data_IF_414219180764
#
_entry.id   IF_414219180764
#
_cell.length_a   1.000
_cell.length_b   1.000
_cell.length_c   1.000
_cell.angle_alpha   90.00
_cell.angle_beta   90.00
_cell.angle_gamma   90.00
#
_symmetry.space_group_name_H-M   'P 1'
#
loop_
_entity.id
_entity.type
_entity.pdbx_description
1 polymer ?
#
# COMPACT_ATOMS: atom_id res chain seq x y z
N UNK A 1 7.93 -27.57 12.41
CA UNK A 1 7.99 -25.86 11.89
C UNK A 1 6.94 -24.93 11.92
N UNK A 2 7.32 -24.24 12.80
CA UNK A 2 6.76 -23.48 13.26
C UNK A 2 5.47 -22.32 12.19
N UNK A 3 4.67 -21.76 12.65
CA UNK A 3 3.59 -21.08 11.68
C UNK A 3 4.68 -19.96 11.98
N UNK A 4 5.01 -19.25 12.58
CA UNK A 4 5.97 -17.95 12.23
C UNK A 4 7.23 -18.40 11.69
N UNK A 5 7.82 -19.31 11.08
CA UNK A 5 8.86 -19.75 10.17
C UNK A 5 8.20 -19.82 8.77
N UNK A 6 6.88 -20.11 8.40
CA UNK A 6 6.46 -20.07 7.21
C UNK A 6 6.02 -18.84 7.32
N UNK A 7 5.35 -17.91 8.06
CA UNK A 7 5.60 -16.85 7.43
C UNK A 7 6.50 -15.97 7.22
N UNK A 8 7.66 -16.02 7.44
CA UNK A 8 8.82 -15.36 7.74
C UNK A 8 9.84 -15.91 6.38
N UNK A 9 9.31 -16.99 6.11
CA UNK A 9 10.22 -17.93 4.62
C UNK A 9 9.22 -17.54 3.53
N UNK A 10 7.68 -17.68 3.56
CA UNK A 10 7.24 -17.43 2.53
C UNK A 10 6.10 -16.45 2.24
N UNK A 11 6.01 -15.25 3.39
CA UNK A 11 4.46 -14.09 3.29
C UNK A 11 5.69 -13.50 3.03
N UNK A 12 6.59 -13.26 3.94
CA UNK A 12 7.38 -11.70 3.43
C UNK A 12 7.59 -11.46 2.14
N UNK A 13 8.45 -12.30 1.35
CA UNK A 13 8.95 -12.34 0.07
C UNK A 13 7.93 -12.24 -0.96
N UNK A 14 6.61 -12.42 -0.79
CA UNK A 14 5.56 -12.42 -1.91
C UNK A 14 4.52 -11.06 -1.35
N UNK A 15 4.92 -10.50 -0.21
CA UNK A 15 4.47 -9.51 0.11
C UNK A 15 5.32 -8.19 -0.67
N UNK A 16 7.00 -8.63 -0.31
CA UNK A 16 7.79 -7.87 -1.25
C UNK A 16 7.33 -7.74 -2.40
N UNK A 17 7.45 -8.69 -3.19
CA UNK A 17 6.91 -8.90 -4.86
C UNK A 17 6.27 -8.64 -4.88
N UNK A 18 4.56 -8.66 -4.31
CA UNK A 18 3.37 -7.77 -4.98
C UNK A 18 3.74 -6.56 -4.86
N UNK A 19 4.44 -5.98 -3.78
CA UNK A 19 4.71 -4.40 -3.91
C UNK A 19 5.18 -3.85 -5.12
N UNK A 20 6.27 -4.60 -5.05
CA UNK A 20 7.16 -4.20 -6.66
C UNK A 20 6.46 -4.51 -7.47
N UNK A 21 5.46 -5.16 -8.21
CA UNK A 21 4.65 -5.40 -8.97
C UNK A 21 3.97 -4.10 -9.19
N UNK A 22 3.39 -3.31 -7.91
CA UNK A 22 2.14 -2.51 -7.75
C UNK A 22 3.22 -1.49 -8.08
N UNK A 23 4.32 -0.99 -7.37
CA UNK A 23 4.90 0.04 -7.83
C UNK A 23 5.50 0.49 -9.89
N UNK A 24 5.69 -0.89 -10.09
CA UNK A 24 6.03 -1.24 -11.33
C UNK A 24 4.68 -0.92 -12.51
N UNK A 25 3.20 -1.40 -12.14
CA UNK A 25 2.35 -0.64 -12.44
C UNK A 25 2.22 0.49 -12.36
N UNK A 26 2.59 1.37 -11.20
CA UNK A 26 1.92 2.77 -11.03
C UNK A 26 3.09 3.61 -11.74
N UNK A 27 4.20 3.14 -12.37
CA UNK A 27 5.40 3.81 -13.39
C UNK A 27 4.98 3.67 -14.24
N UNK A 28 4.56 2.31 -14.64
CA UNK A 28 3.64 2.04 -16.16
C UNK A 28 2.87 3.08 -16.77
N UNK A 29 1.95 3.38 -15.62
CA UNK A 29 0.58 4.72 -15.71
C UNK A 29 1.45 6.03 -15.94
N UNK A 30 2.40 6.25 -15.36
CA UNK A 30 2.66 7.37 -15.09
C UNK A 30 3.13 7.84 -16.53
N UNK A 31 4.66 7.21 -16.90
CA UNK A 31 5.49 7.00 -18.14
C UNK A 31 4.43 6.92 -19.53
N UNK A 32 3.55 6.33 -19.64
CA UNK A 32 2.46 6.27 -21.03
C UNK A 32 1.01 7.63 -20.90
N UNK A 33 1.47 7.97 -21.80
CA UNK A 33 0.40 8.86 -22.41
C UNK A 33 -0.66 8.15 -22.18
N UNK A 34 -1.94 9.40 -22.19
CA UNK A 34 -3.12 8.52 -21.71
C UNK A 34 -3.78 8.16 -23.39
N UNK A 35 -3.60 8.79 -24.22
CA UNK A 35 -4.03 8.63 -25.55
C UNK A 35 -3.11 7.17 -26.39
N UNK A 36 -2.56 6.80 -26.18
CA UNK A 36 -1.84 5.41 -26.20
C UNK A 36 -2.59 4.55 -25.41
N UNK A 37 -2.53 4.40 -24.44
CA UNK A 37 -3.10 3.64 -23.74
C UNK A 37 -5.07 3.70 -23.66
N UNK A 38 -5.67 4.50 -24.66
CA UNK A 38 -6.99 4.56 -24.59
C UNK A 38 -7.34 3.59 -25.43
N UNK A 39 -7.34 2.05 -25.49
CA UNK A 39 -8.50 1.21 -25.23
C UNK A 39 -9.66 1.18 -24.38
N UNK A 40 -10.41 0.90 -25.51
CA UNK A 40 -12.25 1.41 -24.73
C UNK A 40 -12.56 0.85 -22.96
N UNK A 41 -11.20 -0.31 -22.55
CA UNK A 41 -11.72 -0.11 -21.29
C UNK A 41 -11.23 0.98 -19.91
N UNK A 42 -10.90 1.96 -20.69
CA UNK A 42 -10.50 2.83 -19.55
C UNK A 42 -10.97 4.12 -19.96
N UNK A 43 -12.58 4.62 -19.98
CA UNK A 43 -12.92 5.61 -20.14
C UNK A 43 -12.35 6.34 -19.10
N UNK A 44 -11.93 6.12 -18.10
CA UNK A 44 -11.87 7.38 -16.83
C UNK A 44 -10.05 6.15 -16.48
N UNK A 45 -8.93 7.25 -17.79
CA UNK A 45 -7.40 6.40 -17.09
C UNK A 45 -6.84 7.50 -16.23
N UNK A 46 -7.54 8.81 -16.20
CA UNK A 46 -6.72 9.45 -15.25
C UNK A 46 -7.53 9.48 -13.72
N UNK A 47 -8.55 8.68 -13.23
CA UNK A 47 -9.01 8.23 -12.04
C UNK A 47 -8.79 6.93 -11.72
N UNK A 48 -8.64 6.20 -12.76
CA UNK A 48 -7.43 4.85 -12.37
C UNK A 48 -6.27 5.22 -12.14
N UNK A 49 -5.31 6.40 -12.61
CA UNK A 49 -4.05 6.38 -12.05
C UNK A 49 -4.51 6.60 -10.91
N UNK A 50 -4.82 7.58 -10.56
CA UNK A 50 -5.38 8.21 -9.20
C UNK A 50 -5.68 6.70 -7.84
N UNK A 51 -6.41 6.23 -8.35
CA UNK A 51 -6.58 4.95 -8.08
C UNK A 51 -5.60 3.63 -7.41
N UNK A 52 -4.73 3.49 -8.55
CA UNK A 52 -3.41 2.84 -8.18
C UNK A 52 -2.24 3.79 -7.32
N UNK A 53 -1.94 4.84 -7.33
CA UNK A 53 -1.06 5.62 -6.63
C UNK A 53 -1.96 5.45 -4.79
N UNK A 54 -3.07 6.18 -4.71
CA UNK A 54 -3.49 5.59 -3.60
C UNK A 54 -3.49 3.95 -2.95
N UNK A 55 -3.58 3.25 -3.97
CA UNK A 55 -3.18 2.18 -3.38
C UNK A 55 -2.19 1.63 -3.36
N UNK A 56 -0.71 2.11 -4.11
CA UNK A 56 0.72 2.10 -3.60
C UNK A 56 0.60 2.65 -2.11
N UNK A 57 0.23 3.65 -2.10
CA UNK A 57 0.31 4.64 -0.52
C UNK A 57 -0.20 3.73 0.34
N UNK A 58 -1.67 2.96 0.10
CA UNK A 58 -1.67 1.93 1.42
C UNK A 58 -0.86 0.90 1.96
N UNK A 59 -0.54 0.37 0.59
CA UNK A 59 0.29 -0.83 0.39
C UNK A 59 1.73 -0.30 1.09
N UNK A 60 2.33 0.50 0.84
CA UNK A 60 3.54 1.08 1.70
C UNK A 60 3.39 1.11 3.27
N UNK A 61 2.06 1.63 3.46
CA UNK A 61 1.77 2.36 4.88
C UNK A 61 1.85 1.02 5.60
N UNK A 62 0.79 -0.13 5.16
CA UNK A 62 0.62 -1.34 5.73
C UNK A 62 1.49 -2.29 5.68
N UNK A 63 2.69 -2.03 4.79
CA UNK A 63 4.00 -3.35 5.24
C UNK A 63 4.52 -2.70 6.07
N UNK A 64 4.89 -1.10 6.05
CA UNK A 64 5.72 -0.55 7.81
C UNK A 64 4.98 -0.83 9.08
N UNK A 65 3.50 -0.44 8.48
CA UNK A 65 2.95 -0.87 9.84
C UNK A 65 2.72 -2.35 10.14
N UNK A 66 2.72 -3.44 9.52
CA UNK A 66 2.78 -4.47 9.78
C UNK A 66 4.23 -5.18 10.73
N UNK A 67 5.35 -4.81 9.40
CA UNK A 67 7.00 -4.65 9.74
C UNK A 67 6.99 -4.31 11.21
N UNK A 68 6.13 -3.29 11.60
CA UNK A 68 6.68 -3.01 13.06
C UNK A 68 6.38 -3.69 14.08
N UNK A 69 5.22 -4.32 13.87
CA UNK A 69 4.79 -5.43 14.70
C UNK A 69 6.08 -6.53 14.66
N UNK A 70 5.89 -7.03 14.42
CA UNK A 70 7.20 -8.40 13.80
C UNK A 70 8.59 -7.83 14.69
N UNK A 71 8.50 -6.74 14.69
CA UNK A 71 10.16 -6.25 15.06
C UNK A 71 10.05 -5.53 16.19
N UNK A 72 9.52 -6.39 17.12
CA UNK A 72 9.21 -5.95 18.64
C UNK A 72 10.70 -5.46 18.95
N UNK A 73 11.62 -4.65 18.59
CA UNK A 73 13.40 -4.80 19.03
C UNK A 73 13.15 -3.25 19.68
N UNK A 74 13.35 -3.18 21.08
CA UNK A 74 13.54 -1.81 21.91
C UNK A 74 14.23 -0.57 21.60
N UNK A 75 14.68 -0.78 20.21
CA UNK A 75 15.73 0.37 19.70
C UNK A 75 14.86 0.95 18.66
N UNK A 76 14.03 0.72 18.66
CA UNK A 76 13.22 1.83 17.13
C UNK A 76 12.28 3.08 17.98
N UNK A 77 13.02 3.97 18.05
CA UNK A 77 12.76 5.21 18.38
C UNK A 77 12.71 6.43 17.61
N UNK A 78 11.68 6.18 16.34
CA UNK A 78 11.79 6.79 15.30
C UNK A 78 10.88 8.44 16.08
N UNK A 79 11.49 9.66 15.70
CA UNK A 79 11.35 10.86 16.03
C UNK A 79 10.41 11.09 17.15
N UNK A 80 11.26 10.26 18.33
CA UNK A 80 10.42 9.94 19.84
C UNK A 80 9.55 9.86 20.30
N UNK A 81 8.89 9.14 19.41
CA UNK A 81 7.43 7.73 19.54
C UNK A 81 8.15 6.42 20.10
N UNK A 82 7.47 5.82 20.71
CA UNK A 82 7.20 4.30 20.99
C UNK A 82 6.84 3.80 20.24
N UNK A 83 7.53 2.33 20.25
CA UNK A 83 6.49 1.68 18.82
C UNK A 83 4.80 1.35 18.58
N UNK A 84 4.56 1.29 19.96
CA UNK A 84 3.14 1.20 20.37
C UNK A 84 2.63 2.34 20.28
N UNK A 85 2.66 3.87 20.00
CA UNK A 85 2.70 5.00 19.65
C UNK A 85 2.63 5.05 18.22
N UNK A 86 3.71 4.32 17.28
CA UNK A 86 3.90 4.81 16.29
C UNK A 86 2.94 3.54 15.39
N UNK A 87 2.97 2.54 16.38
CA UNK A 87 1.37 1.11 15.59
C UNK A 87 0.35 2.20 15.49
N UNK A 88 -0.03 2.99 16.66
CA UNK A 88 -1.14 3.78 17.07
C UNK A 88 -1.65 4.61 15.77
N UNK A 89 -0.75 6.03 15.62
CA UNK A 89 -0.56 6.34 14.29
C UNK A 89 -1.02 6.01 12.80
N UNK A 90 0.28 4.90 12.48
CA UNK A 90 -0.30 4.19 11.76
C UNK A 90 -1.45 3.51 11.45
N UNK A 91 -1.57 2.90 12.16
CA UNK A 91 -2.81 2.08 11.93
C UNK A 91 -4.15 3.62 11.67
N UNK A 92 -4.31 4.38 12.67
CA UNK A 92 -5.21 5.77 12.17
C UNK A 92 -4.52 5.83 10.95
N UNK A 93 -3.39 6.10 10.59
CA UNK A 93 -2.95 6.57 8.96
C UNK A 93 -3.86 5.67 7.94
N UNK A 94 -3.89 4.24 7.83
CA UNK A 94 -4.29 3.01 7.59
C UNK A 94 -5.99 3.74 7.20
N UNK A 95 -6.34 3.54 8.56
CA UNK A 95 -8.06 3.91 8.39
C UNK A 95 -8.66 4.99 7.53
N UNK A 96 -7.49 6.16 7.69
CA UNK A 96 -7.83 7.36 7.08
C UNK A 96 -8.07 6.98 5.06
N UNK A 97 -6.34 6.43 4.87
CA UNK A 97 -6.15 5.56 3.53
C UNK A 97 -7.85 5.18 2.99
N UNK A 98 -7.74 3.75 4.20
CA UNK A 98 -9.04 2.82 3.54
C UNK A 98 -10.35 3.95 3.72
N UNK A 99 -10.58 4.79 4.31
CA UNK A 99 -11.92 5.93 3.67
C UNK A 99 -11.78 6.83 3.04
N UNK A 100 -10.63 6.86 1.92
CA UNK A 100 -10.49 7.94 0.93
C UNK A 100 -10.74 6.67 0.03
N UNK A 101 -10.00 5.36 -0.48
CA UNK A 101 -10.43 4.75 -1.25
C UNK A 101 -11.55 4.06 -1.13
N UNK A 102 -12.35 3.84 -0.04
CA UNK A 102 -13.79 3.72 -0.38
C UNK A 102 -14.19 4.67 -0.99
N UNK A 103 -14.33 5.95 -0.44
CA UNK A 103 -15.45 6.64 -1.26
C UNK A 103 -14.58 7.11 -2.66
N UNK A 104 -13.49 7.06 -2.95
CA UNK A 104 -13.39 6.64 -4.27
C UNK A 104 -14.22 5.81 -5.50
N UNK A 105 -13.74 4.63 -5.07
CA UNK A 105 -14.63 3.61 -5.14
C UNK A 105 -16.31 3.90 -6.05
N UNK A 106 -16.86 4.12 -4.79
CA UNK A 106 -18.50 4.76 -4.59
C UNK A 106 -18.78 5.53 -5.37
N UNK A 107 -17.55 6.50 -5.75
CA UNK A 107 -17.56 7.77 -6.47
C UNK A 107 -17.57 7.66 -7.86
N UNK A 108 -16.37 6.28 -7.90
CA UNK A 108 -16.65 5.66 -9.57
C UNK A 108 -17.46 4.48 -9.97
N UNK A 109 -18.28 4.31 -9.07
CA UNK A 109 -19.46 3.47 -9.74
C UNK A 109 -20.63 4.31 -9.89
N UNK A 110 -20.47 5.25 -9.12
CA UNK A 110 -22.09 6.00 -9.30
C UNK A 110 -21.79 7.38 -10.09
#
# INVERSE_FOLDING_TARGET
>A
MNLSDYILVSVIPIVILTFVLLMYVVIYLFERDPDTIRSRIFLNYHVFKKAFIMLAIFAFVLIFHVSMIFKKSDAWVLFGMTIDELQIVFGMILAIIICFVSYFIYKAIK
#
